data_IF_185589470103
#
_entry.id   IF_185589470103
#
_cell.length_a   1.000
_cell.length_b   1.000
_cell.length_c   1.000
_cell.angle_alpha   90.00
_cell.angle_beta   90.00
_cell.angle_gamma   90.00
#
_symmetry.space_group_name_H-M   'P 1'
#
loop_
_entity.id
_entity.type
_entity.pdbx_description
1 polymer ?
#
# COMPACT_ATOMS: atom_id res chain seq x y z
N UNK A 1 -7.95 -0.61 9.79
CA UNK A 1 -7.41 -2.44 8.71
C UNK A 1 -7.60 -3.09 8.85
N UNK A 2 -7.28 -4.37 8.87
CA UNK A 2 -7.21 -5.23 9.90
C UNK A 2 -5.45 -5.49 9.69
N UNK A 3 -5.08 -6.75 10.53
CA UNK A 3 -4.11 -7.08 10.30
C UNK A 3 -4.03 -8.39 10.37
N UNK A 4 -3.38 -9.70 9.59
CA UNK A 4 -2.86 -10.72 9.71
C UNK A 4 -2.08 -10.83 10.46
N UNK A 5 -2.08 -11.44 11.71
CA UNK A 5 -1.27 -11.82 12.33
C UNK A 5 -1.04 -13.20 12.68
N UNK A 6 -0.46 -14.18 11.78
CA UNK A 6 -0.11 -14.96 11.47
C UNK A 6 0.45 -16.09 12.75
N UNK A 7 1.30 -15.62 13.65
CA UNK A 7 1.74 -16.16 15.24
C UNK A 7 0.70 -16.66 15.56
N UNK A 8 -0.10 -15.56 16.11
CA UNK A 8 -1.09 -15.76 16.94
C UNK A 8 -2.72 -17.23 16.31
N UNK A 9 -2.91 -16.58 14.95
CA UNK A 9 -3.38 -17.20 13.75
C UNK A 9 -2.99 -18.66 13.87
N UNK A 10 -1.65 -18.96 13.80
CA UNK A 10 -1.40 -20.33 14.07
C UNK A 10 -1.55 -21.38 14.97
N UNK A 11 -1.80 -20.49 16.09
CA UNK A 11 -2.28 -21.81 17.20
C UNK A 11 -3.62 -21.64 17.33
N UNK A 12 -4.06 -20.76 16.72
CA UNK A 12 -5.67 -21.23 16.87
C UNK A 12 -6.29 -22.19 15.44
N UNK A 13 -5.35 -22.30 14.50
CA UNK A 13 -6.15 -22.82 13.41
C UNK A 13 -4.95 -23.61 13.04
N UNK A 14 -5.56 -24.89 12.18
CA UNK A 14 -3.97 -25.95 11.39
C UNK A 14 -3.21 -24.83 10.81
N UNK A 15 -2.06 -25.32 10.58
CA UNK A 15 -0.82 -24.72 10.13
C UNK A 15 -1.04 -24.23 8.74
N UNK A 16 -1.79 -26.04 7.92
CA UNK A 16 -1.78 -25.56 6.53
C UNK A 16 -2.91 -24.99 5.92
N UNK A 17 -3.65 -24.58 6.98
CA UNK A 17 -4.99 -23.57 6.63
C UNK A 17 -4.62 -22.13 6.61
N UNK A 18 -3.32 -21.80 7.30
CA UNK A 18 -2.66 -20.52 7.29
C UNK A 18 -2.97 -19.61 6.10
N UNK A 19 -2.02 -20.26 5.19
CA UNK A 19 -2.00 -19.32 3.74
C UNK A 19 -3.18 -18.99 2.69
N UNK A 20 -4.11 -20.12 2.98
CA UNK A 20 -5.54 -19.68 2.56
C UNK A 20 -6.03 -18.85 3.35
N UNK A 21 -6.34 -19.26 4.54
CA UNK A 21 -6.72 -17.89 5.40
C UNK A 21 -6.60 -16.16 5.11
N UNK A 22 -4.80 -16.00 5.54
CA UNK A 22 -4.24 -14.81 4.92
C UNK A 22 -4.83 -14.40 3.54
N UNK A 23 -5.24 -15.31 2.12
CA UNK A 23 -5.33 -15.05 1.18
C UNK A 23 -6.70 -14.30 0.96
N UNK A 24 -7.47 -15.29 1.99
CA UNK A 24 -8.83 -15.21 1.77
C UNK A 24 -9.38 -13.39 2.96
N UNK A 25 -8.46 -13.43 3.81
CA UNK A 25 -8.63 -11.99 4.55
C UNK A 25 -8.02 -10.67 3.87
N UNK A 26 -6.78 -11.05 3.05
CA UNK A 26 -6.55 -9.83 1.84
C UNK A 26 -7.37 -9.94 1.10
N UNK A 27 -7.90 -10.77 0.67
CA UNK A 27 -8.84 -10.63 -0.55
C UNK A 27 -10.33 -9.91 -0.41
N UNK A 28 -10.52 -9.84 1.27
CA UNK A 28 -12.11 -9.66 1.41
C UNK A 28 -11.82 -7.64 2.02
N UNK A 29 -10.18 -7.26 2.21
CA UNK A 29 -10.20 -6.07 2.78
C UNK A 29 -9.97 -5.54 1.54
N UNK A 30 -9.05 -5.90 0.32
CA UNK A 30 -9.28 -5.01 -1.15
C UNK A 30 -10.64 -4.85 -1.39
N UNK A 31 -10.95 -5.75 -1.51
CA UNK A 31 -12.31 -5.72 -1.87
C UNK A 31 -13.66 -4.85 -1.41
N UNK A 32 -13.15 -4.42 -0.03
CA UNK A 32 -13.85 -3.24 0.60
C UNK A 32 -13.10 -2.00 0.75
N UNK A 33 -12.04 -2.11 0.26
CA UNK A 33 -10.65 -1.20 0.41
C UNK A 33 -10.24 -0.91 1.98
N UNK A 34 -10.56 -1.34 2.69
CA UNK A 34 -9.68 -1.55 4.06
C UNK A 34 -8.30 -1.65 4.34
N UNK A 35 -7.33 -1.28 4.53
CA UNK A 35 -6.00 -1.65 4.39
C UNK A 35 -5.82 -2.93 4.93
N UNK A 36 -5.02 -3.59 4.26
CA UNK A 36 -4.67 -4.80 5.46
C UNK A 36 -3.16 -4.84 5.36
N UNK A 37 -2.26 -5.12 6.65
CA UNK A 37 -0.85 -5.84 7.21
C UNK A 37 -1.05 -6.77 7.44
N UNK A 38 -0.12 -7.47 6.85
CA UNK A 38 0.56 -8.78 7.05
C UNK A 38 2.10 -8.91 7.84
N UNK A 39 1.40 -9.55 9.02
CA UNK A 39 2.27 -9.90 10.58
C UNK A 39 2.97 -10.71 10.38
N UNK A 40 3.48 -10.93 11.39
CA UNK A 40 4.71 -11.60 11.95
C UNK A 40 5.64 -13.01 11.27
N UNK A 41 6.33 -13.26 11.69
CA UNK A 41 7.20 -14.39 10.87
C UNK A 41 7.59 -13.45 9.85
N UNK A 42 7.75 -12.65 9.21
CA UNK A 42 8.34 -12.00 8.12
C UNK A 42 9.75 -12.96 7.61
N UNK A 43 10.68 -12.11 8.29
CA UNK A 43 12.28 -12.07 8.20
C UNK A 43 12.86 -12.42 9.40
N UNK A 44 11.69 -13.65 10.04
CA UNK A 44 12.03 -14.13 11.75
C UNK A 44 13.59 -14.36 11.95
N UNK A 45 14.25 -15.39 10.75
CA UNK A 45 15.62 -15.40 11.10
C UNK A 45 16.98 -14.81 11.05
N UNK A 46 16.52 -13.35 10.67
CA UNK A 46 17.02 -12.11 10.35
C UNK A 46 17.01 -11.34 12.08
N UNK A 47 16.04 -11.86 12.87
CA UNK A 47 16.66 -11.57 14.52
C UNK A 47 18.22 -11.95 15.04
N UNK A 48 18.81 -13.22 14.12
CA UNK A 48 19.67 -13.77 14.49
C UNK A 48 20.79 -13.59 13.32
N UNK A 49 20.25 -13.16 11.95
CA UNK A 49 21.47 -13.60 10.79
C UNK A 49 21.43 -12.15 9.60
N UNK A 50 22.69 -12.51 9.29
CA UNK A 50 22.70 -10.68 8.68
C UNK A 50 21.66 -10.85 6.97
N UNK A 51 20.89 -12.48 6.85
CA UNK A 51 20.65 -12.42 5.78
C UNK A 51 19.46 -13.22 5.78
N UNK A 52 18.21 -13.34 5.38
CA UNK A 52 16.93 -14.26 5.26
C UNK A 52 17.22 -15.60 4.80
N UNK A 53 16.25 -16.55 4.87
CA UNK A 53 16.29 -17.86 4.47
C UNK A 53 15.25 -17.54 2.77
N UNK A 54 15.50 -18.32 1.93
CA UNK A 54 14.72 -18.26 0.52
C UNK A 54 13.12 -18.54 1.04
N UNK A 55 13.28 -19.02 1.91
CA UNK A 55 11.73 -19.15 2.39
C UNK A 55 10.91 -18.45 2.73
N UNK A 56 11.75 -17.42 3.51
CA UNK A 56 11.36 -16.31 4.44
C UNK A 56 11.09 -15.19 3.03
N UNK A 57 11.89 -14.98 1.98
CA UNK A 57 11.86 -13.85 0.91
C UNK A 57 10.56 -14.66 -0.15
N UNK A 58 10.70 -15.90 0.00
CA UNK A 58 9.25 -16.39 -0.96
C UNK A 58 7.84 -15.85 -0.06
N UNK A 59 7.68 -15.80 1.28
CA UNK A 59 6.31 -15.58 1.75
C UNK A 59 6.37 -13.99 1.78
N UNK A 60 7.33 -13.07 2.10
CA UNK A 60 7.55 -11.70 1.85
C UNK A 60 6.23 -11.65 0.44
N UNK A 61 7.54 -12.14 -0.67
CA UNK A 61 6.89 -12.07 -2.22
C UNK A 61 5.37 -12.02 -2.19
N UNK A 62 4.55 -13.38 -1.45
CA UNK A 62 3.79 -14.02 -1.54
C UNK A 62 2.40 -13.20 -1.05
N UNK A 63 3.00 -12.60 0.21
CA UNK A 63 2.19 -11.72 0.95
C UNK A 63 1.82 -10.29 -0.42
N UNK A 64 2.22 -9.56 -1.10
CA UNK A 64 2.43 -8.79 -1.48
C UNK A 64 1.61 -9.45 -3.06
N UNK A 65 1.95 -10.34 -3.93
CA UNK A 65 1.24 -11.11 -4.45
C UNK A 65 -0.51 -11.08 -4.13
N UNK A 66 -0.77 -11.39 -3.07
CA UNK A 66 -1.68 -11.66 -2.69
C UNK A 66 -2.39 -10.23 -2.76
N UNK A 67 -1.52 -9.30 -2.30
CA UNK A 67 -2.15 -7.57 -2.33
C UNK A 67 -2.55 -7.40 -1.35
N UNK A 68 -1.48 -7.63 -0.20
CA UNK A 68 -1.65 -6.40 0.90
C UNK A 68 -0.96 -5.30 0.86
N UNK A 69 -1.30 -4.46 1.68
CA UNK A 69 -1.13 -2.69 1.87
C UNK A 69 0.11 -2.68 2.28
N UNK A 70 0.51 -3.45 3.53
CA UNK A 70 1.60 -3.48 4.27
C UNK A 70 2.26 -4.49 5.20
N UNK A 71 3.45 -4.75 5.29
CA UNK A 71 3.95 -5.98 5.77
C UNK A 71 4.66 -5.29 6.88
N UNK A 72 5.33 -6.00 8.04
CA UNK A 72 5.15 -5.69 9.66
C UNK A 72 6.54 -6.70 9.86
N UNK A 73 7.51 -5.84 9.94
CA UNK A 73 8.64 -6.87 10.87
C UNK A 73 8.57 -6.64 12.54
N UNK A 74 8.91 -7.60 13.08
CA UNK A 74 8.31 -7.81 14.88
C UNK A 74 9.70 -7.71 15.43
N UNK A 75 10.10 -9.19 15.87
CA UNK A 75 11.39 -8.95 16.69
C UNK A 75 12.69 -8.92 15.91
N UNK A 76 12.73 -8.73 13.93
CA UNK A 76 13.73 -8.53 13.77
C UNK A 76 14.07 -6.98 13.65
N UNK A 77 13.19 -6.32 13.68
CA UNK A 77 13.17 -4.64 13.59
C UNK A 77 13.12 -4.09 15.48
N UNK A 78 13.09 -5.11 16.66
CA UNK A 78 12.53 -4.02 17.65
C UNK A 78 13.56 -4.56 18.65
N UNK A 79 14.25 -5.99 18.18
CA UNK A 79 15.68 -6.74 19.18
C UNK A 79 16.32 -7.60 18.33
N UNK A 80 16.22 -7.64 17.14
CA UNK A 80 17.48 -8.65 16.36
C UNK A 80 18.71 -7.89 16.40
N UNK A 81 20.05 -8.62 16.05
CA UNK A 81 21.08 -8.18 15.90
C UNK A 81 20.91 -7.71 14.78
N UNK A 82 20.26 -7.33 13.48
CA UNK A 82 20.56 -6.93 11.88
C UNK A 82 18.99 -5.79 11.89
N UNK A 83 18.48 -5.06 13.02
CA UNK A 83 17.64 -4.28 12.27
C UNK A 83 17.32 -3.56 10.93
N UNK A 84 18.28 -3.05 11.01
CA UNK A 84 18.41 -2.07 9.70
C UNK A 84 18.62 -2.53 8.55
N UNK A 85 19.26 -3.62 8.51
CA UNK A 85 19.57 -4.68 7.07
C UNK A 85 17.68 -5.28 7.13
N UNK A 86 17.28 -6.07 8.13
CA UNK A 86 16.02 -6.51 7.80
C UNK A 86 15.54 -5.37 7.05
N UNK A 87 14.84 -4.03 7.63
CA UNK A 87 13.99 -3.30 7.28
C UNK A 87 14.90 -2.61 5.66
N UNK A 88 16.18 -2.66 5.18
CA UNK A 88 16.34 -2.68 3.59
C UNK A 88 16.27 -4.02 2.68
N UNK A 89 16.55 -5.32 3.83
CA UNK A 89 16.09 -6.75 2.69
C UNK A 89 14.53 -6.50 2.67
N UNK A 90 13.68 -6.40 3.49
CA UNK A 90 12.34 -6.05 3.23
C UNK A 90 11.91 -4.84 2.06
N UNK A 91 11.94 -4.24 1.96
CA UNK A 91 12.33 -3.23 0.96
C UNK A 91 12.49 -3.54 -0.60
N UNK A 92 14.14 -4.68 -0.19
CA UNK A 92 14.26 -4.73 -1.63
C UNK A 92 13.40 -6.10 -1.88
N UNK A 93 12.75 -6.52 -1.51
CA UNK A 93 11.87 -7.77 -1.76
C UNK A 93 10.50 -6.86 -2.41
N UNK A 94 10.28 -6.18 -1.50
CA UNK A 94 8.88 -5.07 -2.22
C UNK A 94 9.25 -4.71 -3.76
N UNK A 95 10.29 -3.99 -3.80
CA UNK A 95 10.36 -3.41 -5.14
C UNK A 95 10.19 -4.50 -6.22
N UNK A 96 11.21 -5.34 -5.85
CA UNK A 96 11.29 -6.59 -6.53
C UNK A 96 9.93 -7.52 -7.40
N UNK A 97 9.31 -7.60 -5.72
CA UNK A 97 7.78 -8.36 -6.14
C UNK A 97 6.95 -7.61 -6.93
N UNK A 98 6.72 -6.28 -6.27
CA UNK A 98 5.92 -5.15 -7.14
C UNK A 98 6.22 -5.02 -8.69
N UNK A 99 7.04 -5.54 -9.15
CA UNK A 99 7.51 -5.17 -10.74
C UNK A 99 6.66 -6.29 -11.45
N UNK A 100 6.40 -7.04 -10.66
CA UNK A 100 5.38 -8.73 -11.46
C UNK A 100 4.32 -8.22 -11.45
N UNK A 101 3.97 -7.09 -10.59
CA UNK A 101 2.16 -6.39 -10.44
C UNK A 101 2.04 -5.82 -11.37
N UNK A 102 1.31 -6.75 -12.52
CA UNK A 102 0.48 -5.87 -13.51
C UNK A 102 -1.31 -5.17 -13.16
N UNK A 103 -1.57 -4.05 -13.07
CA UNK A 103 -2.97 -3.94 -12.60
C UNK A 103 -3.17 -3.30 -13.70
N UNK A 104 -3.00 -3.83 -15.01
CA UNK A 104 -3.68 -3.90 -16.35
C UNK A 104 -5.13 -2.66 -16.69
N UNK A 105 -6.16 -3.42 -15.45
CA UNK A 105 -7.35 -2.47 -15.66
C UNK A 105 -7.76 -2.36 -14.03
N UNK A 106 -7.71 -1.60 -13.53
CA UNK A 106 -8.56 -1.52 -12.33
C UNK A 106 -9.81 -1.50 -12.88
N UNK A 107 -10.51 -2.97 -12.34
CA UNK A 107 -12.03 -3.33 -13.05
C UNK A 107 -12.43 -3.49 -11.56
N UNK A 108 -13.50 -3.46 -11.33
CA UNK A 108 -14.89 -3.25 -10.47
C UNK A 108 -15.31 -4.76 -10.22
N UNK A 109 -14.39 -5.32 -9.32
CA UNK A 109 -14.91 -6.78 -9.15
C UNK A 109 -16.57 -7.07 -8.33
N UNK A 110 -16.82 -6.39 -8.09
CA UNK A 110 -18.00 -6.37 -7.50
C UNK A 110 -19.17 -6.10 -8.22
N UNK A 111 -19.84 -7.30 -8.44
CA UNK A 111 -20.71 -7.84 -9.67
C UNK A 111 -22.27 -7.00 -9.27
N UNK A 112 -22.66 -6.57 -8.06
CA UNK A 112 -23.73 -5.92 -7.05
C UNK A 112 -24.02 -4.58 -6.35
N UNK A 113 -22.54 -3.87 -6.78
CA UNK A 113 -22.32 -2.32 -5.92
C UNK A 113 -22.55 -1.95 -6.98
N UNK A 114 -23.61 -0.46 -6.49
CA UNK A 114 -23.85 0.51 -7.12
C UNK A 114 -22.59 1.45 -6.47
N UNK A 115 -21.81 1.91 -7.31
CA UNK A 115 -20.22 2.55 -6.73
C UNK A 115 -21.15 3.61 -6.67
N UNK A 116 -20.39 3.84 -5.32
CA UNK A 116 -20.40 5.54 -4.68
C UNK A 116 -19.19 6.17 -5.66
N UNK A 117 -20.25 7.50 -6.12
CA UNK A 117 -19.41 8.47 -6.91
C UNK A 117 -18.25 8.22 -6.63
N UNK A 118 -17.40 8.66 -5.29
CA UNK A 118 -15.75 8.70 -5.72
C UNK A 118 -15.48 7.09 -6.11
N UNK A 119 -15.55 5.78 -5.84
CA UNK A 119 -15.30 5.16 -6.52
C UNK A 119 -14.87 4.78 -8.34
N UNK A 120 -16.24 5.71 -8.61
CA UNK A 120 -16.14 5.23 -10.02
C UNK A 120 -15.33 6.53 -10.57
N UNK A 121 -15.30 7.85 -10.05
CA UNK A 121 -13.85 8.43 -10.42
C UNK A 121 -12.46 8.44 -10.15
N UNK A 122 -12.13 7.74 -8.90
CA UNK A 122 -10.91 6.95 -8.95
C UNK A 122 -10.53 5.48 -9.54
N UNK A 123 -11.51 4.83 -9.59
CA UNK A 123 -11.03 3.66 -11.08
C UNK A 123 -11.29 4.81 -12.61
N UNK A 124 -11.46 5.59 -12.66
CA UNK A 124 -11.48 5.75 -14.06
C UNK A 124 -9.84 6.66 -13.95
N UNK A 125 -9.45 7.82 -13.22
CA UNK A 125 -8.58 8.43 -12.72
C UNK A 125 -7.06 7.37 -12.67
N UNK A 126 -7.47 5.86 -12.24
CA UNK A 126 -6.30 5.13 -11.81
C UNK A 126 -6.28 4.56 -13.19
N UNK A 127 -7.63 3.91 -14.39
CA UNK A 127 -7.00 3.82 -15.85
C UNK A 127 -6.83 4.69 -16.58
N UNK A 128 -6.96 5.86 -16.45
CA UNK A 128 -6.28 6.77 -17.13
C UNK A 128 -5.11 6.75 -17.02
N UNK A 129 -4.65 7.01 -15.60
CA UNK A 129 -3.12 7.05 -15.50
C UNK A 129 -2.02 5.50 -15.91
N UNK A 130 -2.86 4.31 -15.70
CA UNK A 130 -2.04 3.40 -16.38
C UNK A 130 -1.83 3.32 -17.72
N UNK A 131 -3.61 3.60 -18.36
CA UNK A 131 -3.19 4.18 -20.23
C UNK A 131 -2.24 4.94 -20.55
N UNK A 132 -2.79 5.99 -19.76
CA UNK A 132 -1.54 7.46 -20.07
C UNK A 132 -0.23 7.18 -20.18
N UNK A 133 0.48 5.87 -19.30
CA UNK A 133 1.54 5.85 -18.28
C UNK A 133 2.14 7.14 -17.34
N UNK A 134 0.88 7.62 -16.64
CA UNK A 134 0.89 9.02 -15.81
C UNK A 134 2.37 8.64 -14.85
N UNK A 135 2.98 9.48 -14.42
CA UNK A 135 4.55 9.44 -13.47
C UNK A 135 3.68 9.14 -12.12
N UNK A 136 2.71 9.81 -11.98
CA UNK A 136 1.79 9.73 -10.30
C UNK A 136 0.44 10.45 -10.77
N UNK A 137 -0.56 10.09 -9.35
CA UNK A 137 -1.70 10.55 -9.61
C UNK A 137 -1.32 11.35 -8.21
N UNK A 138 -2.22 12.64 -8.33
CA UNK A 138 -2.08 13.60 -7.45
C UNK A 138 -3.69 13.80 -6.96
N UNK A 139 -3.76 13.36 -5.51
CA UNK A 139 -4.68 13.50 -4.91
C UNK A 139 -5.17 14.60 -3.44
N UNK A 140 -5.22 15.27 -3.99
CA UNK A 140 -5.88 16.60 -2.55
C UNK A 140 -6.75 16.11 -1.87
N UNK A 141 -6.44 15.47 -0.65
CA UNK A 141 -7.50 15.00 -0.07
C UNK A 141 -7.44 15.69 1.78
N UNK A 142 -8.34 15.79 2.26
CA UNK A 142 -9.15 16.33 3.67
C UNK A 142 -9.36 14.97 5.02
N UNK A 143 -9.55 13.97 4.24
CA UNK A 143 -10.18 12.89 4.93
C UNK A 143 -8.88 11.76 4.87
N UNK A 144 -8.86 11.64 3.64
CA UNK A 144 -7.98 10.45 2.96
C UNK A 144 -8.75 9.37 2.72
N UNK A 145 -10.15 10.07 1.93
CA UNK A 145 -10.77 9.30 1.53
C UNK A 145 -10.70 8.54 -0.03
N UNK A 146 -10.40 9.88 -0.64
CA UNK A 146 -10.36 9.67 -2.66
C UNK A 146 -8.91 8.82 -2.12
N UNK A 147 -7.63 9.07 -1.61
CA UNK A 147 -6.59 8.33 -1.63
C UNK A 147 -6.35 7.17 -1.36
N UNK A 148 -7.43 6.48 -0.50
CA UNK A 148 -7.74 4.69 -0.11
C UNK A 148 -8.40 4.47 -0.96
N UNK A 149 -9.66 4.95 -1.89
CA UNK A 149 -10.46 4.72 -3.06
C UNK A 149 -9.10 4.67 -4.26
N UNK A 150 -8.62 5.27 -4.60
CA UNK A 150 -7.54 5.24 -5.56
C UNK A 150 -6.51 4.13 -5.33
N UNK A 151 -5.66 3.83 -4.16
CA UNK A 151 -4.76 2.96 -3.85
C UNK A 151 -6.19 1.33 -3.68
N UNK A 152 -7.10 1.56 -3.01
CA UNK A 152 -7.58 0.00 -3.64
C UNK A 152 -7.68 -0.18 -4.98
N UNK A 153 -7.53 0.84 -5.96
CA UNK A 153 -7.68 0.69 -7.47
C UNK A 153 -6.56 0.08 -8.08
N UNK A 154 -5.57 -0.02 -6.57
CA UNK A 154 -4.04 -0.37 -7.09
C UNK A 154 -3.49 0.29 -8.56
N UNK A 155 -2.95 1.86 -9.02
CA UNK A 155 -2.45 1.70 -10.27
C UNK A 155 -1.03 1.62 -9.82
N UNK A 156 -0.27 1.41 -11.33
CA UNK A 156 1.18 1.12 -11.43
C UNK A 156 1.93 2.58 -10.78
N UNK A 157 1.41 3.63 -11.35
CA UNK A 157 2.35 5.20 -10.74
C UNK A 157 1.58 5.49 -9.44
N UNK A 158 2.75 6.07 -8.85
CA UNK A 158 2.31 6.17 -7.06
C UNK A 158 1.32 7.41 -6.79
N UNK A 159 0.69 6.93 -6.13
CA UNK A 159 -0.25 8.05 -5.73
C UNK A 159 0.23 9.15 -4.69
N UNK A 160 0.11 10.27 -4.96
CA UNK A 160 0.15 11.48 -4.01
C UNK A 160 -0.48 12.23 -3.32
N UNK A 161 -0.80 11.78 -1.80
CA UNK A 161 -1.97 12.53 -1.23
C UNK A 161 -1.76 14.29 -0.64
N UNK A 162 -2.05 14.49 -1.29
CA UNK A 162 -1.97 16.09 -0.75
C UNK A 162 -3.04 16.38 0.55
N UNK A 163 -2.68 16.93 1.80
CA UNK A 163 -3.29 16.83 2.91
C UNK A 163 -2.70 17.74 4.07
N UNK A 164 -3.98 18.89 4.46
CA UNK A 164 -3.02 19.77 5.79
C UNK A 164 -3.12 19.01 6.66
N UNK A 165 -4.05 17.94 7.01
CA UNK A 165 -3.60 17.33 8.55
C UNK A 165 -2.41 16.09 8.74
N UNK A 166 -1.90 16.22 9.57
CA UNK A 166 -0.31 15.49 9.96
C UNK A 166 -1.09 13.85 10.14
N UNK A 167 -2.24 14.06 10.62
CA UNK A 167 -2.52 12.71 11.22
C UNK A 167 -3.36 11.67 10.18
N UNK A 168 -3.72 12.76 9.47
CA UNK A 168 -4.35 11.69 7.66
C UNK A 168 -3.45 11.31 6.77
N UNK A 169 -2.04 12.13 7.08
CA UNK A 169 -1.05 11.73 6.26
C UNK A 169 -0.39 10.33 6.91
N UNK A 170 -0.03 10.69 8.59
CA UNK A 170 0.69 9.46 8.88
C UNK A 170 -0.52 8.09 8.90
N UNK A 171 -1.63 8.44 8.77
CA UNK A 171 -3.24 7.20 7.98
C UNK A 171 -2.53 6.68 6.88
N UNK A 172 -2.45 7.54 5.90
CA UNK A 172 -2.40 7.37 4.77
C UNK A 172 -1.08 6.36 3.89
N UNK A 173 -0.12 6.68 4.80
CA UNK A 173 1.18 5.93 4.80
C UNK A 173 1.41 4.44 4.76
N UNK A 174 -0.01 4.00 5.52
CA UNK A 174 -0.30 2.00 5.59
C UNK A 174 -1.22 1.83 4.09
N UNK A 175 -1.50 3.10 3.05
CA UNK A 175 -2.33 2.71 2.42
C UNK A 175 -1.55 2.05 1.09
N UNK A 176 -1.69 1.21 0.46
CA UNK A 176 -1.24 0.59 -0.45
C UNK A 176 -0.51 1.99 -1.87
N UNK A 177 0.65 2.38 -2.54
CA UNK A 177 0.93 3.04 -3.20
C UNK A 177 1.08 4.34 -2.86
N UNK A 178 0.47 4.70 -1.67
CA UNK A 178 0.00 5.90 -1.33
C UNK A 178 1.36 6.71 -0.34
N UNK A 179 2.34 7.54 -0.95
CA UNK A 179 2.61 8.89 -0.74
C UNK A 179 2.05 10.10 0.02
N UNK A 180 1.50 10.22 1.25
CA UNK A 180 1.00 11.41 1.91
C UNK A 180 2.21 12.33 1.74
N UNK A 181 1.84 13.99 1.37
CA UNK A 181 2.24 14.81 1.77
C UNK A 181 1.86 16.37 2.58
N UNK A 182 2.35 16.59 3.57
CA UNK A 182 1.51 17.75 4.19
C UNK A 182 1.64 19.06 3.57
N UNK A 183 0.56 19.58 2.98
CA UNK A 183 0.47 21.24 2.55
C UNK A 183 -0.66 21.56 2.79
N UNK A 184 -0.21 22.95 3.05
CA UNK A 184 -1.04 24.54 4.08
C UNK A 184 -2.47 23.95 3.15
N UNK A 185 -2.80 24.52 4.31
CA UNK A 185 -5.31 24.76 3.65
C UNK A 185 -4.95 25.68 2.81
N UNK A 186 -5.58 24.96 1.87
CA UNK A 186 -6.05 26.63 0.79
C UNK A 186 -7.23 26.76 0.49
N UNK A 187 -7.99 28.06 0.20
CA UNK A 187 -8.95 28.15 -0.03
C UNK A 187 -10.37 27.76 -1.15
N UNK A 188 -9.31 27.89 -2.40
CA UNK A 188 -9.62 27.62 -4.16
C UNK A 188 -9.36 26.04 -4.25
N UNK A 189 -10.06 26.20 -5.19
CA UNK A 189 -10.01 24.55 -6.02
C UNK A 189 -8.59 24.71 -6.87
N UNK A 190 -8.50 26.05 -7.73
CA UNK A 190 -7.18 26.84 -8.11
C UNK A 190 -6.11 26.35 -7.36
N UNK A 191 -6.06 27.02 -6.69
CA UNK A 191 -4.73 27.12 -5.23
C UNK A 191 -4.64 25.41 -4.77
N UNK A 192 -5.54 24.79 -4.64
CA UNK A 192 -5.52 23.83 -4.15
C UNK A 192 -4.68 22.89 -5.52
N UNK A 193 -4.92 22.88 -6.34
CA UNK A 193 -4.69 22.29 -7.64
C UNK A 193 -2.45 22.72 -7.92
N UNK A 194 -2.59 23.58 -7.68
CA UNK A 194 -1.45 24.23 -7.97
C UNK A 194 -0.45 23.33 -6.96
N UNK A 195 -0.84 23.92 -6.07
CA UNK A 195 0.17 23.49 -4.37
C UNK A 195 0.12 21.92 -4.42
N UNK A 196 -0.72 21.38 -4.74
CA UNK A 196 -0.83 20.17 -4.79
C UNK A 196 0.45 19.58 -5.89
N UNK A 197 0.28 20.02 -7.30
CA UNK A 197 1.17 19.92 -8.38
C UNK A 197 2.86 19.91 -7.62
N UNK A 198 3.16 21.47 -7.29
CA UNK A 198 4.60 22.00 -6.87
C UNK A 198 4.55 20.72 -5.61
N UNK A 199 3.73 20.75 -4.39
CA UNK A 199 4.27 19.22 -3.66
C UNK A 199 4.80 18.41 -4.13
N UNK A 200 3.48 17.90 -5.26
CA UNK A 200 4.53 16.74 -6.17
C UNK A 200 6.00 16.75 -6.50
N UNK A 201 5.97 17.88 -7.49
CA UNK A 201 7.25 18.40 -7.78
C UNK A 201 8.84 18.62 -6.93
N UNK A 202 8.47 19.15 -5.63
CA UNK A 202 9.59 19.45 -4.77
C UNK A 202 9.59 18.02 -3.73
N UNK A 203 8.45 17.38 -3.74
CA UNK A 203 8.93 15.49 -3.71
C UNK A 203 9.31 14.65 -4.27
N UNK A 204 10.32 15.51 -5.62
CA UNK A 204 10.69 14.07 -6.85
C UNK A 204 9.76 13.61 -7.42
N UNK A 205 8.23 13.30 -7.18
CA UNK A 205 7.65 12.53 -7.76
C UNK A 205 6.77 12.68 -9.40
N UNK A 206 7.11 14.05 -9.86
CA UNK A 206 6.77 14.53 -11.18
C UNK A 206 7.83 15.39 -11.25
N UNK A 207 8.03 15.65 -12.72
CA UNK A 207 8.76 16.31 -13.61
C UNK A 207 7.98 17.41 -14.50
N UNK A 208 8.57 18.60 -14.80
CA UNK A 208 7.95 19.19 -15.85
C UNK A 208 8.52 18.13 -17.48
N UNK A 209 7.31 17.88 -18.18
CA UNK A 209 7.66 16.75 -19.28
C UNK A 209 8.17 18.15 -20.47
#
# INVERSE_FOLDING_TARGET
GIMVARGDLGVEIPMEKLPAVQKMIIEKCNHVGKPVITATQMLDSMIRNPRPTRAEVSDVANAIYDGTDAIMLSGESANGDWPVEAVQTMAKIDVEAEKQLSYEVAVSKAKKHIPAIAGVISRAAANAANELKASAIISSTQSGATARRLSQCRPDCPIVAVTPDEKVAKKLALCFGVYPVVAGKVESTDEMMEESVKAAQTNGFVNVG
#
